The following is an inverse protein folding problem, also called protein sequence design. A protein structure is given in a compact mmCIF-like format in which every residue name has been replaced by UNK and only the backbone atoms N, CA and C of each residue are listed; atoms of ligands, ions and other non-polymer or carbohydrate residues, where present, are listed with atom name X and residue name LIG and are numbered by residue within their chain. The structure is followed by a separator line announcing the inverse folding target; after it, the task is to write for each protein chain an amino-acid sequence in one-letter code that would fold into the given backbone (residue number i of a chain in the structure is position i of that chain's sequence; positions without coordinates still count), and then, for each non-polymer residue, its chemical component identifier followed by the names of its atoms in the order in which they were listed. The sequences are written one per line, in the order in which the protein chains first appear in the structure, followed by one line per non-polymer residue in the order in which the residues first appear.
data_IF_278452180414
#
_entry.id   IF_278452180414
#
_cell.length_a   1.000
_cell.length_b   1.000
_cell.length_c   1.000
_cell.angle_alpha   90.00
_cell.angle_beta   90.00
_cell.angle_gamma   90.00
#
_symmetry.space_group_name_H-M   'P 1'
#
loop_
_entity.id
_entity.type
_entity.pdbx_description
1 polymer ?
#
# COMPACT_ATOMS: atom_id res chain seq x y z
N UNK A 1 -40.53 0.25 -37.76
CA UNK A 1 -39.61 0.97 -37.66
C UNK A 1 -38.94 0.83 -36.41
N UNK A 2 -37.64 -0.15 -35.87
CA UNK A 2 -37.63 -0.86 -34.68
C UNK A 2 -36.62 0.21 -34.73
N UNK A 3 -35.95 0.80 -33.36
CA UNK A 3 -34.89 1.43 -32.95
C UNK A 3 -33.87 0.51 -32.80
N UNK A 4 -32.65 0.35 -32.72
CA UNK A 4 -31.29 -0.15 -32.63
C UNK A 4 -31.19 -0.47 -31.18
N UNK A 5 -30.41 -1.69 -31.80
CA UNK A 5 -29.70 -2.61 -30.93
C UNK A 5 -28.50 -1.55 -30.42
N UNK A 6 -28.54 -1.41 -29.17
CA UNK A 6 -27.29 -1.22 -28.25
C UNK A 6 -26.20 -2.13 -28.24
N UNK A 7 -25.10 -1.37 -28.96
CA UNK A 7 -23.94 -2.61 -29.08
C UNK A 7 -23.47 -2.28 -27.90
N UNK A 8 -23.51 -3.83 -27.20
CA UNK A 8 -23.01 -3.62 -25.75
C UNK A 8 -21.26 -4.14 -26.32
N UNK A 9 -20.72 -2.89 -26.48
CA UNK A 9 -19.16 -3.84 -26.38
C UNK A 9 -18.66 -4.87 -25.26
N UNK A 10 -19.04 -5.78 -26.31
CA UNK A 10 -17.83 -7.18 -25.49
C UNK A 10 -16.51 -6.53 -25.15
N UNK A 11 -16.48 -5.95 -23.99
CA UNK A 11 -14.81 -5.76 -23.90
C UNK A 11 -14.45 -7.41 -23.17
N UNK A 12 -14.06 -7.93 -24.23
CA UNK A 12 -12.95 -9.31 -23.92
C UNK A 12 -12.22 -9.03 -23.00
N UNK A 13 -12.47 -9.18 -21.76
CA UNK A 13 -11.13 -8.69 -20.61
C UNK A 13 -10.61 -9.89 -20.45
N UNK A 14 -9.15 -10.29 -21.39
CA UNK A 14 -8.23 -11.38 -20.79
C UNK A 14 -8.12 -11.26 -19.38
N UNK A 15 -8.28 -11.96 -18.65
CA UNK A 15 -8.81 -12.04 -17.06
C UNK A 15 -7.23 -12.53 -16.90
N UNK A 16 -5.92 -11.31 -17.24
CA UNK A 16 -4.62 -11.23 -16.90
C UNK A 16 -4.50 -10.89 -15.63
N UNK A 17 -3.98 -11.51 -14.40
CA UNK A 17 -3.55 -10.74 -13.14
C UNK A 17 -2.49 -9.99 -13.50
N UNK A 18 -3.21 -8.66 -12.53
CA UNK A 18 -2.85 -7.63 -12.60
C UNK A 18 -1.95 -7.07 -11.41
N UNK A 19 -0.75 -6.32 -11.46
CA UNK A 19 -0.05 -6.24 -9.69
C UNK A 19 -0.80 -5.01 -9.70
N UNK A 20 -1.19 -4.78 -8.60
CA UNK A 20 -1.52 -3.54 -8.08
C UNK A 20 -0.44 -3.02 -6.77
N UNK A 21 -0.23 -2.17 -6.64
CA UNK A 21 0.82 -1.42 -5.60
C UNK A 21 0.06 -0.30 -4.87
N UNK A 22 0.85 -0.40 -3.15
CA UNK A 22 0.00 0.62 -2.57
C UNK A 22 1.36 0.70 -1.97
N UNK A 23 1.73 2.48 -2.29
CA UNK A 23 2.87 2.99 -2.09
C UNK A 23 2.66 4.10 -0.90
N UNK A 24 3.08 4.71 -0.37
CA UNK A 24 3.02 4.97 0.84
C UNK A 24 4.23 5.85 1.75
N UNK A 25 4.64 6.90 1.61
CA UNK A 25 5.55 7.38 2.77
C UNK A 25 5.85 6.87 4.55
N UNK A 26 4.65 6.27 4.94
CA UNK A 26 4.40 6.31 5.78
C UNK A 26 4.02 4.99 6.12
N UNK A 27 2.98 3.84 6.96
CA UNK A 27 3.28 2.76 6.78
C UNK A 27 1.73 1.67 5.64
N UNK A 28 1.05 3.17 4.91
CA UNK A 28 0.31 1.94 3.62
C UNK A 28 -0.62 1.81 3.90
N UNK A 29 -1.39 1.95 5.38
CA UNK A 29 -3.00 1.19 5.95
C UNK A 29 -3.67 2.24 4.97
N UNK A 30 -3.54 3.58 4.67
CA UNK A 30 -4.77 4.51 4.18
C UNK A 30 -4.64 3.65 2.28
N UNK A 31 -3.55 3.55 2.11
CA UNK A 31 -3.23 3.14 0.33
C UNK A 31 -4.18 2.00 0.36
N UNK A 32 -3.84 1.01 1.46
CA UNK A 32 -4.36 -0.19 0.91
C UNK A 32 -5.68 -0.57 2.04
N UNK A 33 -6.07 0.16 2.56
CA UNK A 33 -7.73 0.26 3.06
C UNK A 33 -8.70 0.56 2.25
N UNK A 34 -8.49 1.59 1.72
CA UNK A 34 -9.54 2.74 0.10
C UNK A 34 -8.87 2.07 -0.68
N UNK A 35 -7.91 1.37 -1.30
CA UNK A 35 -7.63 0.35 -2.68
C UNK A 35 -8.19 -0.94 -2.50
N UNK A 36 -8.14 -1.61 -1.52
CA UNK A 36 -8.92 -2.84 -1.31
C UNK A 36 -10.69 -2.46 -1.30
N UNK A 37 -11.10 -1.65 -0.81
CA UNK A 37 -12.58 -0.94 -0.74
C UNK A 37 -13.12 -0.78 -2.46
N UNK A 38 -11.98 0.01 -3.02
CA UNK A 38 -12.08 0.15 -4.75
C UNK A 38 -12.22 -1.40 -5.48
N UNK A 39 -10.84 -1.51 -5.07
CA UNK A 39 -10.86 -3.59 -5.73
C UNK A 39 -11.51 -4.07 -5.62
N UNK A 40 -12.84 -4.06 -4.36
CA UNK A 40 -13.71 -5.17 -4.19
C UNK A 40 -14.70 -5.06 -5.04
N UNK A 41 -15.16 -3.74 -5.75
CA UNK A 41 -16.20 -3.66 -6.58
C UNK A 41 -15.77 -4.05 -7.89
N UNK A 42 -14.62 -4.89 -8.38
CA UNK A 42 -14.47 -5.64 -9.46
C UNK A 42 -13.89 -7.21 -9.14
N UNK A 43 -15.35 -7.96 -8.54
CA UNK A 43 -14.69 -8.61 -8.63
C UNK A 43 -14.09 -10.49 -9.17
N UNK A 44 -14.65 -9.89 -10.33
CA UNK A 44 -13.73 -10.77 -11.61
C UNK A 44 -12.53 -11.12 -12.05
N UNK A 45 -12.04 -9.64 -11.10
CA UNK A 45 -10.86 -9.15 -11.87
C UNK A 45 -9.95 -9.88 -10.72
N UNK A 46 -8.69 -10.25 -10.89
CA UNK A 46 -7.64 -11.12 -10.51
C UNK A 46 -6.22 -10.13 -10.32
N UNK A 47 -6.17 -9.39 -8.80
CA UNK A 47 -5.02 -8.58 -8.93
C UNK A 47 -3.71 -9.41 -7.66
N UNK A 48 -2.27 -9.26 -7.95
CA UNK A 48 -1.52 -9.50 -7.21
C UNK A 48 -1.36 -8.21 -6.51
N UNK A 49 -1.25 -8.32 -5.14
CA UNK A 49 -1.17 -6.94 -4.40
C UNK A 49 0.55 -6.69 -3.89
N UNK A 50 0.77 -5.51 -4.06
CA UNK A 50 2.65 -5.54 -3.46
C UNK A 50 2.70 -4.18 -2.45
N UNK A 51 2.76 -4.27 -1.67
CA UNK A 51 3.32 -3.20 -0.63
C UNK A 51 4.50 -2.65 -0.21
N UNK A 52 4.26 -0.98 -0.68
CA UNK A 52 5.42 -0.72 -0.66
C UNK A 52 5.29 0.89 0.45
N UNK A 53 5.83 -0.09 1.93
CA UNK A 53 5.23 1.05 2.80
C UNK A 53 7.45 2.45 2.90
N UNK A 54 7.00 3.07 3.75
CA UNK A 54 8.07 3.85 3.64
C UNK A 54 9.26 4.29 2.83
N UNK A 55 8.29 4.73 1.82
CA UNK A 55 8.60 5.35 0.46
C UNK A 55 8.81 7.18 0.55
N UNK A 56 9.69 7.47 1.97
CA UNK A 56 10.05 8.77 1.87
C UNK A 56 11.17 9.54 1.44
N UNK A 57 12.39 8.29 0.80
CA UNK A 57 13.22 9.26 -0.40
C UNK A 57 12.80 8.91 -1.47
N UNK A 58 13.95 9.99 -2.26
CA UNK A 58 13.67 9.82 -3.77
C UNK A 58 14.22 8.32 -4.31
N UNK A 59 15.06 7.62 -3.86
CA UNK A 59 15.51 6.35 -4.29
C UNK A 59 15.41 5.10 -3.46
N UNK A 60 14.48 5.11 -2.31
CA UNK A 60 12.92 4.20 -2.68
C UNK A 60 11.84 4.30 -3.59
N UNK A 61 11.86 6.05 -4.09
CA UNK A 61 10.51 6.16 -4.83
C UNK A 61 11.23 5.24 -6.26
N UNK A 62 12.33 5.75 -6.65
CA UNK A 62 12.98 4.76 -7.88
C UNK A 62 13.11 3.72 -7.88
N UNK A 63 13.01 2.87 -7.00
CA UNK A 63 13.24 1.41 -6.46
C UNK A 63 12.00 1.23 -6.99
N UNK A 64 11.02 1.89 -6.14
CA UNK A 64 9.62 1.38 -6.06
C UNK A 64 8.83 1.28 -7.70
N UNK A 65 9.87 2.23 -8.07
CA UNK A 65 9.28 2.67 -9.63
C UNK A 65 9.95 2.05 -10.81
N UNK A 66 10.99 1.12 -10.34
CA UNK A 66 11.51 -0.14 -10.71
C UNK A 66 10.63 -1.42 -10.72
N UNK A 67 10.48 -1.45 -9.54
CA UNK A 67 9.58 -2.79 -9.35
C UNK A 67 7.87 -2.74 -9.96
N UNK A 68 7.85 -1.63 -10.37
CA UNK A 68 6.31 -1.18 -10.86
C UNK A 68 6.63 -1.63 -12.54
N UNK A 69 7.88 -1.25 -12.88
CA UNK A 69 8.13 -1.79 -14.43
C UNK A 69 7.90 -3.32 -14.69
N UNK A 70 8.97 -3.22 -14.00
CA UNK A 70 9.20 -5.30 -13.84
C UNK A 70 7.83 -5.65 -13.93
N UNK A 71 6.54 -5.52 -13.12
CA UNK A 71 5.16 -6.13 -12.74
C UNK A 71 4.64 -5.68 -14.18
N UNK A 72 5.12 -4.86 -15.05
CA UNK A 72 4.58 -4.22 -16.35
C UNK A 72 4.57 -5.31 -17.38
N UNK A 73 5.72 -5.43 -17.55
CA UNK A 73 6.30 -6.36 -18.13
C UNK A 73 5.84 -7.96 -17.74
N UNK A 74 6.20 -8.71 -16.65
CA UNK A 74 5.77 -9.81 -15.91
C UNK A 74 4.12 -9.78 -16.43
N UNK A 75 3.46 -9.17 -15.89
CA UNK A 75 1.72 -9.31 -15.74
C UNK A 75 1.65 -8.88 -17.83
N UNK A 76 2.29 -8.45 -19.08
CA UNK A 76 1.94 -7.65 -19.65
C UNK A 76 1.14 -6.92 -20.28
N UNK A 77 0.53 -6.15 -18.81
CA UNK A 77 -0.49 -5.42 -18.64
C UNK A 77 -0.21 -3.95 -17.75
N UNK A 78 -0.45 -3.06 -18.09
CA UNK A 78 -0.21 -1.49 -17.05
C UNK A 78 -0.47 -1.94 -15.60
N UNK A 79 0.03 -1.18 -14.45
CA UNK A 79 -0.23 -2.31 -13.35
C UNK A 79 -1.05 -0.78 -12.63
N UNK A 80 -1.64 -1.13 -11.61
CA UNK A 80 -2.33 0.34 -10.41
C UNK A 80 -1.83 0.40 -9.41
N UNK A 81 -1.14 1.33 -9.25
CA UNK A 81 -0.69 2.25 -8.05
C UNK A 81 -1.67 2.78 -7.20
N UNK A 82 -1.66 2.63 -6.16
CA UNK A 82 -2.72 3.85 -5.06
C UNK A 82 -1.91 4.14 -4.33
N UNK A 83 -1.93 5.62 -4.38
CA UNK A 83 0.01 6.42 -3.62
C UNK A 83 -1.19 7.58 -2.30
N UNK A 84 0.18 7.44 -1.49
CA UNK A 84 -0.30 8.59 -0.45
C UNK A 84 0.88 9.35 -0.26
N UNK A 85 1.85 9.28 -1.46
CA UNK A 85 2.72 9.77 -1.00
C UNK A 85 2.22 11.49 -1.29
N UNK A 86 3.36 12.32 -0.37
CA UNK A 86 2.83 13.80 -0.53
C UNK A 86 3.39 14.68 -0.69
N UNK A 87 4.94 14.27 -0.41
CA UNK A 87 6.49 14.69 -1.25
C UNK A 87 6.29 14.63 -2.95
N UNK A 88 6.14 15.84 -3.62
CA UNK A 88 6.33 16.28 -4.93
C UNK A 88 7.49 15.38 -5.56
N UNK A 89 8.78 15.37 -5.02
CA UNK A 89 9.69 14.91 -5.70
C UNK A 89 10.05 13.22 -5.75
N UNK A 90 9.25 12.66 -4.80
CA UNK A 90 9.00 11.56 -4.31
C UNK A 90 8.00 10.95 -5.34
N UNK A 91 6.85 11.51 -5.22
CA UNK A 91 5.71 11.05 -6.65
C UNK A 91 6.34 11.35 -8.13
N UNK A 92 7.03 12.60 -8.48
CA UNK A 92 7.37 12.69 -10.02
C UNK A 92 8.79 12.02 -10.05
N UNK A 93 9.31 10.68 -9.12
CA UNK A 93 10.14 9.77 -9.41
C UNK A 93 9.61 8.59 -9.32
N UNK A 94 8.62 8.23 -8.55
CA UNK A 94 7.50 7.77 -8.61
C UNK A 94 6.58 7.12 -10.28
N UNK A 95 6.44 8.41 -10.73
CA UNK A 95 5.55 8.61 -12.09
C UNK A 95 6.70 8.35 -12.79
N UNK A 96 7.83 8.01 -12.73
CA UNK A 96 7.90 8.19 -14.16
C UNK A 96 8.21 6.08 -14.31
N UNK A 97 7.49 5.45 -13.67
CA UNK A 97 6.97 4.44 -14.21
C UNK A 97 5.57 4.36 -14.91
N UNK A 98 5.49 3.69 -16.51
CA UNK A 98 4.28 3.36 -16.80
C UNK A 98 3.65 2.41 -15.91
N UNK A 99 2.36 3.43 -15.47
CA UNK A 99 1.71 2.94 -14.45
C UNK A 99 -0.12 3.29 -14.77
N UNK A 100 -0.94 2.88 -14.27
CA UNK A 100 -1.93 3.67 -13.80
C UNK A 100 -2.03 4.51 -12.10
N UNK A 101 -1.90 5.82 -11.81
CA UNK A 101 -1.42 6.45 -10.85
C UNK A 101 -2.79 6.65 -10.06
N UNK A 102 -3.05 6.43 -8.66
CA UNK A 102 -4.51 6.81 -7.94
C UNK A 102 -3.66 7.17 -6.90
N UNK A 103 -3.55 9.01 -7.16
CA UNK A 103 -3.13 9.70 -5.89
C UNK A 103 -3.82 10.57 -5.10
N UNK A 104 -4.09 9.54 -4.09
CA UNK A 104 -5.32 9.34 -3.26
C UNK A 104 -5.44 11.12 -2.25
N UNK A 105 -4.47 11.29 -1.68
CA UNK A 105 -4.36 12.72 -0.97
C UNK A 105 -4.67 13.74 -2.55
N UNK A 106 -3.96 13.88 -3.10
CA UNK A 106 -3.91 14.99 -4.36
C UNK A 106 -5.44 14.94 -4.46
N UNK A 107 -6.11 14.02 -5.26
CA UNK A 107 -7.84 14.24 -5.18
C UNK A 107 -8.41 14.72 -4.57
N UNK A 108 -8.20 14.75 -3.09
CA UNK A 108 -8.73 15.22 -2.15
C UNK A 108 -8.52 16.55 -1.39
N UNK A 109 -7.11 16.74 -1.31
CA UNK A 109 -6.64 17.75 -0.99
C UNK A 109 -7.35 19.25 -1.31
N UNK A 110 -7.00 18.75 -2.59
CA UNK A 110 -7.60 20.20 -3.98
C UNK A 110 -8.54 20.95 -3.26
N UNK A 111 -10.13 19.69 -3.76
CA UNK A 111 -10.93 20.28 -3.06
C UNK A 111 -11.44 21.29 -1.64
N UNK A 112 -10.68 20.24 -1.15
CA UNK A 112 -10.72 20.74 1.20
C UNK A 112 -9.97 22.15 1.07
N UNK A 113 -8.89 22.43 0.50
CA UNK A 113 -8.16 23.50 0.58
C UNK A 113 -9.01 24.41 0.34
N UNK A 114 -9.72 24.91 -1.35
CA UNK A 114 -10.71 25.77 -1.90
C UNK A 114 -11.81 25.89 -0.77
N UNK A 115 -12.28 24.69 -0.07
CA UNK A 115 -13.35 24.69 0.37
C UNK A 115 -13.00 25.30 1.66
N UNK A 116 -11.90 25.06 2.65
CA UNK A 116 -11.75 25.74 3.75
C UNK A 116 -10.49 27.01 3.83
N UNK A 117 -10.74 27.40 2.77
CA UNK A 117 -9.75 28.51 2.43
C UNK A 117 -8.07 28.60 2.88
N UNK A 118 -7.94 27.34 3.16
CA UNK A 118 -6.37 27.20 4.22
C UNK A 118 -5.74 26.05 3.24
N UNK A 119 -4.08 26.67 2.69
CA UNK A 119 -3.58 25.50 2.30
C UNK A 119 -3.16 24.21 3.19
N UNK A 120 -3.30 23.00 2.64
CA UNK A 120 -2.28 21.60 3.13
C UNK A 120 -1.27 22.18 3.67
N UNK A 121 -0.24 21.53 4.81
CA UNK A 121 0.61 21.42 5.07
C UNK A 121 1.92 20.47 4.62
N UNK A 122 0.85 19.15 3.83
CA UNK A 122 1.32 17.91 2.83
C UNK A 122 2.04 17.32 4.29
N UNK A 123 2.11 17.43 5.37
CA UNK A 123 2.51 16.68 6.07
C UNK A 123 2.46 15.45 6.07
N UNK A 124 3.42 14.34 6.63
CA UNK A 124 3.40 13.01 6.45
C UNK A 124 2.87 12.59 7.74
N UNK A 125 2.27 11.49 7.91
CA UNK A 125 2.08 11.03 9.17
C UNK A 125 1.13 11.56 10.28
N UNK A 126 0.21 12.69 9.86
CA UNK A 126 -0.81 13.59 10.61
C UNK A 126 -1.70 13.05 11.16
N UNK A 127 -2.26 12.00 10.90
CA UNK A 127 -3.17 11.19 11.19
C UNK A 127 -2.81 10.63 12.66
N UNK A 128 -1.37 10.56 13.36
CA UNK A 128 -1.21 10.05 14.36
C UNK A 128 -0.23 11.10 15.01
N UNK A 129 -0.92 12.32 16.26
CA UNK A 129 -0.60 13.30 16.71
C UNK A 129 1.54 13.14 16.91
N UNK A 130 1.81 14.07 16.81
CA UNK A 130 3.68 14.47 16.54
C UNK A 130 4.07 13.73 17.61
N UNK A 131 3.53 13.60 18.65
CA UNK A 131 4.34 13.10 19.47
C UNK A 131 4.23 11.15 19.59
N UNK A 132 3.84 10.80 18.65
CA UNK A 132 3.54 9.05 18.80
C UNK A 132 4.27 8.39 17.24
N UNK A 133 4.84 9.43 16.63
CA UNK A 133 5.15 8.83 15.07
C UNK A 133 6.35 8.29 15.15
N UNK A 134 7.54 8.16 15.87
CA UNK A 134 8.56 7.56 16.09
C UNK A 134 8.32 5.90 17.26
N UNK A 135 7.56 6.57 18.08
CA UNK A 135 6.77 5.11 19.10
C UNK A 135 5.94 4.52 17.84
N UNK A 136 4.88 4.66 16.92
CA UNK A 136 3.93 4.35 15.82
C UNK A 136 4.90 3.20 14.59
N UNK A 137 5.99 3.97 14.48
CA UNK A 137 6.99 3.13 13.68
C UNK A 137 7.48 1.77 14.41
N UNK A 138 8.21 2.07 15.56
CA UNK A 138 8.74 1.00 15.99
C UNK A 138 7.79 0.17 16.29
N UNK A 139 6.62 0.21 17.41
CA UNK A 139 5.65 -0.56 16.78
C UNK A 139 5.21 -1.11 16.35
N UNK A 140 5.09 -0.52 15.32
CA UNK A 140 4.39 -1.25 13.91
C UNK A 140 5.89 -1.57 13.33
N UNK A 141 7.21 -1.68 13.80
CA UNK A 141 8.10 -3.00 13.26
C UNK A 141 7.86 -3.87 13.90
N UNK A 142 7.81 -3.73 15.49
CA UNK A 142 7.90 -4.79 16.54
C UNK A 142 6.85 -5.83 16.34
N UNK A 143 5.28 -5.32 15.58
CA UNK A 143 4.52 -5.98 15.37
C UNK A 143 4.61 -6.77 13.91
N UNK A 144 5.27 -6.19 12.83
CA UNK A 144 5.38 -7.52 12.32
C UNK A 144 6.35 -7.99 11.85
N UNK A 145 7.42 -7.94 12.94
CA UNK A 145 8.95 -8.74 13.31
C UNK A 145 8.16 -9.97 13.90
N UNK A 146 6.97 -9.60 15.21
CA UNK A 146 5.73 -10.69 15.51
C UNK A 146 5.30 -11.64 15.33
N UNK A 147 4.47 -11.44 13.95
CA UNK A 147 3.71 -12.03 13.01
C UNK A 147 4.81 -12.13 12.12
N UNK A 148 5.99 -12.41 11.44
CA UNK A 148 6.63 -13.11 10.66
C UNK A 148 7.49 -14.30 11.03
N UNK A 149 7.21 -14.05 12.26
CA UNK A 149 8.40 -15.42 13.74
C UNK A 149 7.32 -15.92 14.12
N UNK A 150 5.77 -15.76 14.13
CA UNK A 150 4.61 -16.47 14.41
C UNK A 150 4.78 -18.10 14.11
N UNK A 151 4.71 -19.03 15.04
CA UNK A 151 4.35 -20.60 14.81
C UNK A 151 5.85 -20.50 14.61
N UNK A 152 7.49 -20.32 15.01
CA UNK A 152 8.69 -20.94 14.61
C UNK A 152 9.31 -20.98 13.22
N UNK A 153 8.34 -20.47 12.71
CA UNK A 153 8.72 -20.16 10.53
C UNK A 153 9.86 -19.37 10.81
N UNK A 154 10.80 -19.13 11.39
CA UNK A 154 12.24 -18.47 11.60
C UNK A 154 13.44 -19.15 11.46
N UNK A 155 14.33 -18.63 10.73
CA UNK A 155 15.88 -18.88 10.55
C UNK A 155 16.11 -19.13 12.43
N UNK A 156 17.22 -19.63 12.80
CA UNK A 156 17.70 -19.67 13.89
C UNK A 156 19.08 -18.44 14.03
N UNK A 157 19.22 -17.43 13.32
CA UNK A 157 19.68 -16.46 13.20
C UNK A 157 18.98 -15.02 13.53
N UNK A 158 17.14 -14.85 12.75
CA UNK A 158 16.49 -13.88 13.22
C UNK A 158 16.51 -13.82 14.62
N UNK A 159 15.90 -14.99 15.31
CA UNK A 159 15.50 -14.90 16.93
C UNK A 159 16.28 -14.11 17.78
N UNK A 160 17.42 -14.06 17.71
CA UNK A 160 18.30 -13.19 18.36
C UNK A 160 18.37 -11.48 18.01
N UNK A 161 17.04 -11.10 17.35
CA UNK A 161 16.84 -10.08 17.27
C UNK A 161 15.93 -9.66 18.39
N UNK A 162 14.63 -10.90 19.04
CA UNK A 162 13.94 -10.41 19.59
C UNK A 162 14.27 -10.37 20.78
N UNK A 163 13.49 -8.90 21.44
CA UNK A 163 13.60 -8.59 23.00
C UNK A 163 12.59 -9.56 24.25
N UNK A 164 11.72 -10.46 23.46
CA UNK A 164 11.30 -11.28 24.11
C UNK A 164 10.83 -12.37 23.09
N UNK A 165 10.65 -13.73 23.52
CA UNK A 165 10.15 -14.98 23.03
C UNK A 165 9.44 -15.83 24.35
N UNK A 166 7.79 -15.78 23.64
CA UNK A 166 6.85 -16.26 24.07
C UNK A 166 6.79 -17.83 23.67
N UNK A 167 7.11 -18.53 25.10
CA UNK A 167 6.66 -19.92 24.87
C UNK A 167 5.31 -20.70 25.53
N UNK A 168 4.97 -21.44 24.83
CA UNK A 168 3.39 -21.48 25.61
C UNK A 168 2.92 -23.65 24.96
N UNK A 169 1.99 -23.83 25.12
CA UNK A 169 1.01 -24.90 24.20
C UNK A 169 0.23 -24.38 23.45
N UNK A 170 0.06 -24.85 22.21
CA UNK A 170 -0.96 -23.98 21.58
C UNK A 170 -2.41 -23.60 22.04
N UNK A 171 -2.92 -22.54 21.33
CA UNK A 171 -3.76 -22.19 21.79
C UNK A 171 -3.91 -21.30 23.50
N UNK A 172 -2.73 -21.03 23.85
CA UNK A 172 -2.40 -20.41 25.03
C UNK A 172 -2.79 -18.95 24.90
N UNK A 173 -2.68 -18.51 23.88
CA UNK A 173 -2.96 -16.91 23.77
C UNK A 173 -1.60 -16.01 23.16
N UNK A 174 -0.60 -16.89 23.25
CA UNK A 174 0.97 -16.47 22.46
C UNK A 174 0.91 -15.80 21.40
N UNK A 175 -0.09 -15.64 20.38
CA UNK A 175 -0.20 -14.74 19.33
C UNK A 175 -0.94 -13.35 19.36
N UNK A 176 -2.01 -13.74 20.29
CA UNK A 176 -2.30 -12.09 20.79
C UNK A 176 -1.40 -11.25 21.74
N UNK A 177 -0.71 -12.19 22.27
CA UNK A 177 0.26 -11.11 23.50
C UNK A 177 1.37 -10.76 23.25
N UNK A 178 2.19 -11.29 21.99
CA UNK A 178 3.05 -11.14 20.77
C UNK A 178 2.61 -9.76 20.19
N UNK A 179 1.52 -9.21 19.74
CA UNK A 179 0.98 -8.25 18.76
C UNK A 179 0.49 -7.01 19.76
N UNK A 180 0.24 -7.08 21.06
CA UNK A 180 0.00 -6.28 22.33
C UNK A 180 1.16 -5.58 22.71
#
# INVERSE_FOLDING_TARGET
PTPGGASRLHIMTDIRRRTVFFVSDGTGITAETLGHSLLAQFPEAKFRQVRAPFVDDIDKAIECATQIREAAIDDGVRPIVFSTLVNQTTVDALHKADALFLDLFDRFIGPLEVELGQRSTHAVGRFHGIADSLNYKYRIEAINFAMAHDDGISSEGELAEADVILVGVSRSGKTPTSLY
#
